data_IF_370621142528
#
_entry.id   IF_370621142528
#
_cell.length_a   1.000
_cell.length_b   1.000
_cell.length_c   1.000
_cell.angle_alpha   90.00
_cell.angle_beta   90.00
_cell.angle_gamma   90.00
#
_symmetry.space_group_name_H-M   'P 1'
#
loop_
_entity.id
_entity.type
_entity.pdbx_description
1 polymer ?
#
# COMPACT_ATOMS: atom_id res chain seq x y z
N UNK A 1 -72.48 -13.36 -20.85
CA UNK A 1 -70.92 -14.40 -21.48
C UNK A 1 -69.91 -13.53 -22.05
N UNK A 2 -68.92 -13.08 -20.84
CA UNK A 2 -67.66 -14.63 -21.09
C UNK A 2 -66.70 -13.57 -22.32
N UNK A 3 -65.55 -13.15 -21.94
CA UNK A 3 -64.85 -12.97 -21.05
C UNK A 3 -63.78 -11.72 -20.72
N UNK A 4 -63.70 -11.77 -19.60
CA UNK A 4 -62.62 -10.68 -19.33
C UNK A 4 -60.96 -11.55 -19.17
N UNK A 5 -60.41 -10.77 -20.18
CA UNK A 5 -58.49 -11.01 -19.90
C UNK A 5 -57.86 -9.57 -20.36
N UNK A 6 -57.26 -8.81 -19.34
CA UNK A 6 -56.32 -7.81 -19.28
C UNK A 6 -55.11 -8.27 -20.20
N UNK A 7 -54.63 -7.51 -21.23
CA UNK A 7 -53.76 -7.36 -21.94
C UNK A 7 -52.46 -7.17 -20.64
N UNK A 8 -51.33 -7.85 -20.56
CA UNK A 8 -50.27 -7.54 -19.39
C UNK A 8 -49.06 -6.51 -19.82
N UNK A 9 -49.16 -5.29 -18.81
CA UNK A 9 -48.40 -4.44 -18.96
C UNK A 9 -47.16 -4.55 -19.32
N UNK A 10 -45.98 -4.73 -20.90
CA UNK A 10 -44.92 -4.57 -20.67
C UNK A 10 -44.28 -3.23 -20.26
N UNK A 11 -44.07 -3.41 -18.97
CA UNK A 11 -43.12 -1.96 -18.44
C UNK A 11 -41.89 -2.71 -18.62
N UNK A 12 -40.85 -1.86 -19.79
CA UNK A 12 -39.66 -1.99 -19.76
C UNK A 12 -38.68 -1.20 -18.05
N UNK A 13 -38.36 -2.06 -17.25
CA UNK A 13 -37.74 -2.30 -16.39
C UNK A 13 -36.21 -1.33 -17.02
N UNK A 14 -36.00 -0.06 -16.17
CA UNK A 14 -34.77 0.84 -16.37
C UNK A 14 -33.95 -0.15 -15.61
N UNK A 15 -32.62 -0.63 -17.02
CA UNK A 15 -31.43 -1.06 -16.69
C UNK A 15 -31.00 -0.90 -15.16
N UNK A 16 -31.04 -1.38 -14.06
CA UNK A 16 -30.37 -1.06 -12.96
C UNK A 16 -28.94 -0.61 -13.32
N UNK A 17 -28.71 1.12 -12.87
CA UNK A 17 -27.40 1.69 -12.97
C UNK A 17 -26.59 1.15 -12.00
N UNK A 18 -25.67 -0.15 -11.61
CA UNK A 18 -25.26 -0.15 -10.37
C UNK A 18 -23.97 1.25 -10.18
N UNK A 19 -24.95 2.04 -9.51
CA UNK A 19 -23.98 2.96 -8.86
C UNK A 19 -22.90 1.52 -7.93
N UNK A 20 -22.17 1.18 -8.67
CA UNK A 20 -21.15 0.55 -7.03
C UNK A 20 -20.64 1.98 -6.20
N UNK A 21 -21.54 1.97 -5.20
CA UNK A 21 -21.14 2.59 -4.13
C UNK A 21 -19.61 2.18 -3.81
N UNK A 22 -18.65 3.54 -3.54
CA UNK A 22 -17.28 2.86 -3.82
C UNK A 22 -16.81 2.22 -2.62
N UNK A 23 -17.09 1.01 -2.41
CA UNK A 23 -16.31 -0.01 -1.24
C UNK A 23 -14.95 0.41 -1.95
N UNK A 24 -14.40 1.38 -1.67
CA UNK A 24 -12.75 1.53 -1.11
C UNK A 24 -12.49 0.22 -0.60
N UNK A 25 -12.24 -0.48 -0.71
CA UNK A 25 -11.77 -1.33 0.06
C UNK A 25 -10.13 -1.26 0.18
N UNK A 26 -9.84 -0.33 1.02
CA UNK A 26 -8.69 -0.35 1.72
C UNK A 26 -7.83 -1.70 1.54
N UNK A 27 -6.92 -1.36 0.27
CA UNK A 27 -5.95 -2.44 -0.08
C UNK A 27 -5.27 -3.01 1.02
N UNK A 28 -5.31 -4.05 1.82
CA UNK A 28 -4.23 -3.77 3.14
C UNK A 28 -2.34 -3.69 2.90
N UNK A 29 -1.97 -3.08 2.99
CA UNK A 29 -0.35 -3.38 3.27
C UNK A 29 0.16 -4.45 3.29
N UNK A 30 0.33 -5.00 2.25
CA UNK A 30 0.88 -6.19 1.79
C UNK A 30 2.15 -6.78 2.85
N UNK A 31 2.25 -7.81 3.25
CA UNK A 31 3.40 -8.05 4.20
C UNK A 31 4.75 -7.81 3.74
N UNK A 32 5.04 -8.32 2.34
CA UNK A 32 6.15 -8.27 1.45
C UNK A 32 6.26 -6.28 0.93
N UNK A 33 5.46 -5.70 1.07
CA UNK A 33 5.64 -4.67 1.29
C UNK A 33 6.02 -3.78 2.53
N UNK A 34 5.51 -4.17 3.61
CA UNK A 34 6.08 -3.62 4.87
C UNK A 34 7.59 -4.13 5.11
N UNK A 35 7.70 -5.18 5.09
CA UNK A 35 8.98 -5.64 5.13
C UNK A 35 10.08 -4.84 4.01
N UNK A 36 10.00 -4.79 3.15
CA UNK A 36 10.49 -3.95 2.45
C UNK A 36 10.54 -2.49 2.56
N UNK A 37 9.61 -1.63 3.03
CA UNK A 37 9.57 -0.61 3.73
C UNK A 37 10.48 -0.50 4.98
N UNK A 38 10.42 -1.54 5.81
CA UNK A 38 11.28 -0.96 7.03
C UNK A 38 12.56 -1.94 7.18
N UNK A 39 13.06 -2.64 5.93
CA UNK A 39 14.52 -2.60 4.89
C UNK A 39 15.09 -1.56 4.98
N UNK A 40 14.32 -0.84 4.14
CA UNK A 40 15.01 0.81 3.19
C UNK A 40 15.13 1.73 4.62
N UNK A 41 14.33 1.98 5.16
CA UNK A 41 14.61 2.76 6.70
C UNK A 41 15.65 2.11 7.65
N UNK A 42 15.37 1.01 7.96
CA UNK A 42 16.70 0.20 8.81
C UNK A 42 18.47 0.56 8.01
N UNK A 43 18.12 0.06 7.35
CA UNK A 43 19.27 0.60 5.85
C UNK A 43 19.91 2.39 5.95
N UNK A 44 18.51 2.86 5.97
CA UNK A 44 19.26 4.55 6.06
C UNK A 44 19.59 4.76 7.37
N UNK A 45 18.89 4.40 8.45
CA UNK A 45 19.66 4.50 9.55
C UNK A 45 20.78 3.88 10.42
N UNK A 46 21.27 2.92 9.30
CA UNK A 46 22.33 1.91 9.35
C UNK A 46 22.34 1.33 10.66
N UNK A 47 20.93 0.76 10.93
CA UNK A 47 20.51 -0.16 11.90
C UNK A 47 20.72 -1.37 11.77
N UNK A 48 21.78 -2.38 11.89
CA UNK A 48 22.54 -3.51 11.72
C UNK A 48 21.64 -4.66 12.60
N UNK A 49 21.02 -4.17 13.57
CA UNK A 49 20.46 -5.22 14.52
C UNK A 49 18.88 -5.20 13.69
N UNK A 50 18.17 -4.13 13.19
CA UNK A 50 16.98 -4.63 12.86
C UNK A 50 16.88 -5.03 11.76
N UNK A 51 18.49 -4.05 10.29
CA UNK A 51 18.33 -5.19 9.14
C UNK A 51 18.46 -6.96 9.16
N UNK A 52 19.18 -7.72 9.89
CA UNK A 52 19.33 -8.95 10.66
C UNK A 52 18.09 -9.97 10.43
N UNK A 53 17.22 -9.30 11.06
CA UNK A 53 15.85 -9.60 11.84
C UNK A 53 14.74 -9.67 10.26
N UNK A 54 14.88 -8.39 9.67
CA UNK A 54 14.03 -7.86 8.99
C UNK A 54 14.64 -9.04 7.34
N UNK A 55 15.53 -9.38 7.53
CA UNK A 55 16.34 -10.34 6.31
C UNK A 55 15.49 -11.33 6.63
N UNK A 56 16.02 -12.22 7.88
CA UNK A 56 15.02 -13.24 8.08
C UNK A 56 13.78 -13.49 8.02
N UNK A 57 13.18 -12.32 8.35
CA UNK A 57 11.76 -12.35 7.87
C UNK A 57 11.34 -12.37 6.77
N UNK A 58 11.75 -11.33 5.50
CA UNK A 58 11.84 -11.34 3.97
C UNK A 58 12.12 -12.32 3.55
N UNK A 59 13.08 -13.52 3.92
CA UNK A 59 13.44 -14.97 3.23
C UNK A 59 12.26 -15.41 3.74
N UNK A 60 11.16 -15.30 5.28
CA UNK A 60 9.95 -16.24 5.58
C UNK A 60 9.05 -16.14 4.68
N UNK A 61 9.04 -14.87 4.18
CA UNK A 61 7.99 -14.47 3.50
C UNK A 61 8.10 -14.23 1.67
N UNK A 62 9.33 -15.25 1.70
CA UNK A 62 9.86 -15.71 0.02
C UNK A 62 10.09 -14.36 -0.62
N UNK A 63 10.71 -13.09 -0.26
CA UNK A 63 11.80 -12.25 -0.52
C UNK A 63 12.95 -12.99 -0.88
N UNK A 64 13.45 -12.75 -2.46
CA UNK A 64 14.87 -12.99 -3.11
C UNK A 64 15.98 -11.89 -2.01
N UNK A 65 16.98 -12.62 -2.30
CA UNK A 65 18.03 -12.24 -1.60
C UNK A 65 18.31 -10.16 -2.93
N UNK A 66 18.40 -10.70 -4.20
CA UNK A 66 18.15 -9.08 -5.05
C UNK A 66 16.70 -8.27 -4.33
N UNK A 67 15.71 -8.64 -4.11
CA UNK A 67 14.57 -7.88 -3.72
C UNK A 67 15.16 -7.32 -2.39
N UNK A 68 15.86 -7.93 -1.57
CA UNK A 68 16.27 -7.82 -0.09
C UNK A 68 17.40 -6.29 -0.45
N UNK A 69 18.02 -6.61 -1.29
CA UNK A 69 19.37 -5.66 -1.27
C UNK A 69 19.00 -4.71 -2.06
N UNK A 70 17.75 -4.43 -3.05
CA UNK A 70 16.32 -3.41 -3.67
C UNK A 70 16.14 -2.56 -2.79
N UNK A 71 15.45 -2.90 -1.87
CA UNK A 71 14.43 -2.67 -0.56
C UNK A 71 15.55 -1.91 -0.10
N UNK A 72 16.64 -2.28 0.47
CA UNK A 72 18.14 -1.57 1.29
C UNK A 72 18.54 -0.40 0.93
N UNK A 73 18.50 -0.65 -0.76
CA UNK A 73 19.08 0.59 -1.35
C UNK A 73 18.30 1.84 -1.41
N UNK A 74 16.65 1.23 -1.25
CA UNK A 74 15.69 2.56 -1.32
C UNK A 74 14.91 1.91 -2.09
N UNK A 75 14.99 1.24 -3.23
CA UNK A 75 13.85 0.67 -4.18
C UNK A 75 13.08 -0.61 -3.91
N UNK A 76 12.39 -1.06 -5.11
CA UNK A 76 11.92 -2.32 -5.50
C UNK A 76 11.74 -2.65 -6.62
N UNK A 77 11.47 -3.87 -7.29
CA UNK A 77 11.37 -4.53 -8.33
C UNK A 77 9.64 -4.44 -8.71
N UNK A 78 8.57 -4.14 -7.20
CA UNK A 78 7.29 -3.92 -7.92
C UNK A 78 7.41 -2.18 -7.57
N UNK A 79 6.47 -1.99 -8.79
CA UNK A 79 6.30 -0.59 -8.59
C UNK A 79 5.68 0.37 -7.69
N UNK A 80 4.42 -0.59 -7.35
CA UNK A 80 4.03 -0.08 -6.31
C UNK A 80 4.20 -0.22 -4.85
N UNK A 81 5.48 -1.21 -4.11
CA UNK A 81 6.42 -1.14 -3.65
C UNK A 81 7.44 -0.16 -3.24
N UNK A 82 8.06 -0.34 -4.65
CA UNK A 82 9.20 1.08 -4.88
C UNK A 82 8.72 2.58 -4.43
N UNK A 83 7.42 2.64 -5.19
CA UNK A 83 6.37 3.68 -4.65
C UNK A 83 6.56 4.20 -3.17
N UNK A 84 6.03 3.17 -2.57
CA UNK A 84 5.83 2.97 -1.01
C UNK A 84 6.94 3.48 -0.49
N UNK A 85 7.95 2.54 -0.81
CA UNK A 85 9.67 2.74 0.24
C UNK A 85 10.04 3.88 -0.32
N UNK A 86 9.96 4.62 -1.27
CA UNK A 86 10.01 6.07 -1.68
C UNK A 86 9.60 7.18 -1.08
N UNK A 87 8.38 6.77 -0.78
CA UNK A 87 6.96 7.15 0.49
C UNK A 87 7.89 7.68 1.44
N UNK A 88 8.52 6.45 2.14
CA UNK A 88 8.62 6.37 3.35
C UNK A 88 9.85 6.69 3.56
N UNK A 89 11.16 6.71 2.87
CA UNK A 89 12.25 7.59 2.96
C UNK A 89 12.01 9.20 2.34
N UNK A 90 11.22 9.54 1.81
CA UNK A 90 10.94 10.93 2.08
C UNK A 90 9.99 11.59 3.45
N UNK A 91 9.10 10.94 3.97
CA UNK A 91 9.12 10.79 4.89
C UNK A 91 9.84 10.95 6.05
N UNK A 92 10.72 9.94 6.16
CA UNK A 92 11.88 9.89 7.20
C UNK A 92 12.74 10.98 6.78
N UNK A 93 13.06 11.62 5.57
CA UNK A 93 13.88 12.50 5.36
C UNK A 93 13.35 14.47 5.51
N UNK A 94 11.68 14.07 6.03
CA UNK A 94 11.27 15.67 6.29
C UNK A 94 11.37 16.17 4.58
N UNK A 95 11.29 15.37 3.31
CA UNK A 95 11.43 15.92 1.82
C UNK A 95 9.87 15.85 1.49
N UNK A 96 9.35 17.22 1.93
CA UNK A 96 7.88 17.37 1.70
C UNK A 96 7.19 17.82 -0.21
N UNK A 97 8.40 18.06 -0.72
CA UNK A 97 8.16 17.93 -2.60
C UNK A 97 8.34 16.36 -2.65
N UNK A 98 9.38 15.51 -2.47
CA UNK A 98 9.23 14.07 -2.31
C UNK A 98 7.94 13.60 -2.01
N UNK A 99 7.32 13.67 -0.35
CA UNK A 99 6.67 13.00 -0.26
C UNK A 99 5.12 13.48 -1.05
N UNK A 100 5.12 14.69 -1.58
CA UNK A 100 3.93 14.96 -2.20
C UNK A 100 4.24 14.40 -3.96
N UNK A 101 5.03 14.23 -4.68
CA UNK A 101 5.27 13.42 -5.74
C UNK A 101 4.96 12.09 -5.26
N UNK A 102 5.10 11.67 -4.33
CA UNK A 102 5.03 9.91 -3.96
C UNK A 102 3.84 9.72 -3.60
N UNK A 103 3.30 10.72 -2.65
CA UNK A 103 1.52 10.37 -2.76
C UNK A 103 0.64 10.50 -3.66
N UNK A 104 0.96 11.37 -4.38
CA UNK A 104 0.30 11.57 -5.71
C UNK A 104 0.13 10.37 -6.59
N UNK A 105 1.19 9.57 -6.65
CA UNK A 105 1.64 8.55 -7.18
C UNK A 105 0.88 7.39 -6.67
N UNK A 106 0.55 7.34 -5.43
CA UNK A 106 0.19 6.44 -4.57
C UNK A 106 -1.30 6.43 -4.61
N UNK A 107 -2.13 7.67 -4.91
CA UNK A 107 -3.41 7.93 -5.22
C UNK A 107 -3.46 7.83 -6.65
N UNK A 108 -2.31 8.03 -7.79
CA UNK A 108 -3.35 7.40 -9.11
C UNK A 108 -3.15 5.96 -9.43
N UNK A 109 -2.57 5.05 -8.22
CA UNK A 109 -2.63 3.65 -7.99
C UNK A 109 -3.72 3.32 -6.88
N UNK A 110 -4.50 4.31 -6.81
CA UNK A 110 -5.73 3.99 -6.17
C UNK A 110 -5.49 3.11 -4.64
N UNK A 111 -3.79 3.65 -4.00
CA UNK A 111 -3.51 3.23 -2.58
C UNK A 111 -3.01 4.73 -1.61
N UNK A 112 -4.13 5.61 -1.83
CA UNK A 112 -4.28 6.98 -1.22
C UNK A 112 -4.21 6.40 0.26
N UNK A 113 -4.79 5.26 1.16
CA UNK A 113 -4.81 5.16 2.34
C UNK A 113 -3.91 4.04 3.24
N UNK A 114 -3.22 3.76 1.88
CA UNK A 114 -1.66 3.26 2.40
C UNK A 114 -0.51 4.20 3.47
N UNK A 115 -0.59 5.49 2.90
CA UNK A 115 0.05 6.55 3.18
C UNK A 115 0.01 6.98 4.62
N UNK A 116 -1.30 6.40 5.47
CA UNK A 116 -1.04 6.93 7.08
C UNK A 116 -0.50 5.81 7.40
N UNK A 117 -0.40 4.42 7.16
CA UNK A 117 0.39 3.05 7.36
C UNK A 117 1.82 3.33 7.47
N UNK A 118 2.30 3.68 5.84
CA UNK A 118 3.47 4.31 6.23
C UNK A 118 4.12 5.12 7.05
N UNK A 119 3.11 6.43 7.77
CA UNK A 119 3.85 6.79 8.13
C UNK A 119 4.23 6.95 9.97
N UNK A 120 2.59 5.82 9.90
CA UNK A 120 2.97 5.01 11.20
C UNK A 120 4.43 3.97 11.47
N UNK A 121 4.64 3.57 10.26
CA UNK A 121 5.92 2.80 10.54
C UNK A 121 7.02 3.55 10.52
N UNK A 122 7.04 4.70 9.82
CA UNK A 122 8.33 5.68 9.65
C UNK A 122 8.46 6.72 11.85
N UNK A 123 7.21 6.80 12.00
CA UNK A 123 7.24 6.98 13.73
C UNK A 123 7.28 6.12 14.22
N UNK A 124 7.02 5.04 14.48
CA UNK A 124 7.53 3.80 15.09
C UNK A 124 8.78 3.86 15.24
N UNK A 125 9.76 3.90 14.35
CA UNK A 125 11.19 3.50 13.70
C UNK A 125 12.00 4.38 14.28
N UNK A 126 11.45 5.75 14.48
CA UNK A 126 12.56 6.96 15.25
C UNK A 126 12.42 7.01 16.45
N UNK A 127 11.41 6.70 17.21
CA UNK A 127 11.10 6.45 18.56
C UNK A 127 12.59 5.36 19.11
N UNK A 128 13.15 5.91 20.67
CA UNK A 128 14.13 5.08 20.71
C UNK A 128 13.37 4.09 21.20
N UNK A 129 14.04 2.77 20.89
CA UNK A 129 13.87 1.48 21.97
C UNK A 129 14.23 2.09 23.53
N UNK A 130 13.03 2.32 23.99
CA UNK A 130 13.45 1.95 25.43
C UNK A 130 14.09 0.36 25.89
N UNK A 131 15.40 0.60 26.30
CA UNK A 131 16.74 -0.76 26.62
C UNK A 131 15.53 -1.19 28.11
#
# INVERSE_FOLDING_TARGET
MRDNTPAIATSATPKAQWFAEGNLVKEPMKPAMRVQIELALASRRNDLTSLKVLEIEGRRIALTGAEVDAAKRGGSFDAVIDIAVKFALAVQADDEDAIARTRRKLTVFGLAAIACDIFDIVRRSELPSSR
#
